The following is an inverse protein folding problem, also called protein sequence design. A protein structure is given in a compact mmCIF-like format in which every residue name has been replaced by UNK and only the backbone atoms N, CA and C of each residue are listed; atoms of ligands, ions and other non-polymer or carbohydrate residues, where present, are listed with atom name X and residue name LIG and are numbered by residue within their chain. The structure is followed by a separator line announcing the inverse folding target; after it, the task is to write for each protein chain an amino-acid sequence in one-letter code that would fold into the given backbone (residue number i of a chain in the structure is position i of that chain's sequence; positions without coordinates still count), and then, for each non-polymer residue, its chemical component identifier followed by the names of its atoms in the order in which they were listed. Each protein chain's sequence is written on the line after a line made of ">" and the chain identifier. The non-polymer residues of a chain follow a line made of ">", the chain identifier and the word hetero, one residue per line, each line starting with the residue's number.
data_IF_493915960603
#
_entry.id   IF_493915960603
#
_cell.length_a   1.000
_cell.length_b   1.000
_cell.length_c   1.000
_cell.angle_alpha   90.00
_cell.angle_beta   90.00
_cell.angle_gamma   90.00
#
_symmetry.space_group_name_H-M   'P 1'
#
loop_
_entity.id
_entity.type
_entity.pdbx_description
1 polymer ?
#
# COMPACT_ATOMS: atom_id res chain seq x y z
N UNK A 1 -12.55 17.25 7.24
CA UNK A 1 -12.41 15.70 7.32
C UNK A 1 -11.50 14.94 7.71
N UNK A 2 -12.09 13.82 8.71
CA UNK A 2 -11.34 13.46 10.46
C UNK A 2 -10.93 12.15 9.72
N UNK A 3 -9.42 12.22 9.61
CA UNK A 3 -8.98 10.45 9.93
C UNK A 3 -8.43 10.82 11.15
N UNK A 4 -8.41 10.03 12.10
CA UNK A 4 -7.80 9.99 13.72
C UNK A 4 -6.48 9.67 13.46
N UNK A 5 -6.26 8.74 12.49
CA UNK A 5 -5.30 8.17 12.26
C UNK A 5 -3.84 9.33 11.36
N UNK A 6 -4.46 10.21 10.74
CA UNK A 6 -3.71 10.94 9.60
C UNK A 6 -3.33 12.06 11.05
N UNK A 7 -4.01 12.26 11.79
CA UNK A 7 -3.84 13.68 13.35
C UNK A 7 -2.84 12.62 14.12
N UNK A 8 -2.53 11.79 14.58
CA UNK A 8 -1.98 10.76 15.24
C UNK A 8 -0.91 11.09 14.05
N UNK A 9 -0.57 10.53 12.84
CA UNK A 9 0.74 10.61 12.29
C UNK A 9 1.16 12.02 12.27
N UNK A 10 0.34 13.34 12.33
CA UNK A 10 0.62 14.29 12.29
C UNK A 10 1.50 15.09 13.28
N UNK A 11 1.07 14.10 14.45
CA UNK A 11 1.40 14.73 16.22
C UNK A 11 2.76 13.94 16.67
N UNK A 12 2.32 12.67 15.90
CA UNK A 12 3.85 11.75 15.77
C UNK A 12 4.09 10.93 15.30
N UNK A 13 4.89 11.34 14.28
CA UNK A 13 5.27 10.93 12.64
C UNK A 13 6.35 9.36 13.12
N UNK A 14 6.00 8.26 13.02
CA UNK A 14 6.97 7.34 13.22
C UNK A 14 6.23 5.89 12.29
N UNK A 15 7.13 4.84 11.93
CA UNK A 15 6.72 4.08 11.40
C UNK A 15 5.33 3.32 11.84
N UNK A 16 4.76 3.04 12.64
CA UNK A 16 3.74 2.39 13.70
C UNK A 16 2.41 3.25 13.10
N UNK A 17 2.63 4.82 13.58
CA UNK A 17 1.69 5.80 13.00
C UNK A 17 1.36 5.75 11.39
N UNK A 18 2.92 5.65 10.76
CA UNK A 18 2.52 5.57 9.13
C UNK A 18 1.89 4.15 8.33
N UNK A 19 2.01 2.98 9.49
CA UNK A 19 1.35 1.79 8.73
C UNK A 19 -0.32 2.11 9.09
N UNK A 20 -0.40 2.60 10.33
CA UNK A 20 -1.83 2.60 10.61
C UNK A 20 -2.71 3.46 9.71
N UNK A 21 -2.13 4.86 9.59
CA UNK A 21 -2.55 5.86 8.59
C UNK A 21 -2.81 5.37 7.15
N UNK A 22 -1.76 4.81 6.48
CA UNK A 22 -1.84 4.60 5.29
C UNK A 22 -2.62 3.69 5.51
N UNK A 23 -2.82 2.22 6.14
CA UNK A 23 -4.14 1.26 6.28
C UNK A 23 -5.38 1.91 6.32
N UNK A 24 -6.13 2.68 7.35
CA UNK A 24 -7.07 3.84 7.39
C UNK A 24 -7.18 3.74 6.15
N UNK A 25 -6.66 5.25 5.76
CA UNK A 25 -6.91 6.06 4.38
C UNK A 25 -7.03 4.99 3.00
N UNK A 26 -6.79 4.04 3.11
CA UNK A 26 -6.70 2.95 1.61
C UNK A 26 -8.04 1.94 2.35
N UNK A 27 -8.53 1.55 3.10
CA UNK A 27 -9.61 1.32 3.02
C UNK A 27 -10.74 2.09 3.69
N UNK A 28 -10.82 3.26 3.62
CA UNK A 28 -11.87 4.55 3.73
C UNK A 28 -12.27 4.49 2.63
N UNK A 29 -13.44 4.78 2.57
CA UNK A 29 -14.98 5.07 1.10
C UNK A 29 -14.68 6.26 0.85
N UNK A 30 -13.44 6.76 0.06
CA UNK A 30 -13.24 7.91 -0.48
C UNK A 30 -12.99 7.96 -1.97
N UNK A 31 -13.43 8.76 -3.07
CA UNK A 31 -12.70 8.70 -4.22
C UNK A 31 -11.24 8.88 -4.33
N UNK A 32 -10.73 8.55 -5.05
CA UNK A 32 -9.32 8.30 -5.61
C UNK A 32 -8.88 9.51 -5.49
N UNK A 33 -8.82 10.92 -6.00
CA UNK A 33 -8.56 11.70 -5.90
C UNK A 33 -8.24 12.53 -4.79
N UNK A 34 -9.72 12.18 -3.33
CA UNK A 34 -8.99 12.93 -2.57
C UNK A 34 -8.39 11.87 -1.30
N UNK A 35 -8.39 10.46 -1.73
CA UNK A 35 -7.34 9.67 -1.16
C UNK A 35 -5.71 10.11 -1.43
N UNK A 36 -5.44 10.67 -3.01
CA UNK A 36 -4.18 11.37 -3.45
C UNK A 36 -4.26 12.48 -2.74
N UNK A 37 -4.87 13.91 -2.61
CA UNK A 37 -4.66 14.97 -1.93
C UNK A 37 -4.38 14.30 -0.24
N UNK A 38 -5.02 13.66 0.11
CA UNK A 38 -4.19 13.29 1.42
C UNK A 38 -2.97 12.58 1.65
N UNK A 39 -2.40 11.91 0.85
CA UNK A 39 -1.10 11.14 0.94
C UNK A 39 -0.30 12.45 0.08
N UNK A 40 -0.80 13.18 -0.12
CA UNK A 40 0.20 14.39 -0.82
C UNK A 40 0.72 15.34 0.73
N UNK A 41 -0.12 15.43 1.61
CA UNK A 41 -0.08 15.85 3.03
C UNK A 41 0.81 15.04 3.41
N UNK A 42 0.59 13.67 3.66
CA UNK A 42 1.49 12.79 4.40
C UNK A 42 2.72 12.46 4.05
N UNK A 43 3.09 13.19 2.95
CA UNK A 43 4.51 13.18 2.49
C UNK A 43 5.15 14.53 2.75
N UNK A 44 4.61 15.56 2.89
CA UNK A 44 4.70 16.75 3.36
C UNK A 44 5.36 15.94 5.04
N UNK A 45 4.96 15.53 5.69
CA UNK A 45 5.66 15.57 7.15
C UNK A 45 6.33 14.60 7.25
N UNK A 46 6.45 13.63 6.03
CA UNK A 46 7.50 12.91 6.14
C UNK A 46 8.84 13.38 6.60
N UNK A 47 8.95 14.66 5.33
CA UNK A 47 10.21 15.37 5.14
C UNK A 47 11.44 14.53 4.25
N UNK A 48 12.62 14.55 5.29
CA UNK A 48 13.65 13.97 4.64
C UNK A 48 13.26 11.93 4.64
N UNK A 49 12.93 11.61 5.72
CA UNK A 49 12.85 10.50 6.73
C UNK A 49 12.61 8.87 5.51
N UNK A 50 13.60 8.27 4.86
CA UNK A 50 13.27 7.58 3.78
C UNK A 50 12.65 6.60 4.57
N UNK A 51 12.44 6.22 5.33
CA UNK A 51 11.77 4.74 5.55
C UNK A 51 10.19 5.28 5.57
N UNK A 52 9.64 6.15 6.15
CA UNK A 52 8.69 6.69 6.59
C UNK A 52 8.19 7.48 5.25
N UNK A 53 8.91 7.72 4.27
CA UNK A 53 8.66 7.81 2.80
C UNK A 53 8.10 6.61 2.13
N UNK A 54 9.00 5.90 2.28
CA UNK A 54 8.56 4.49 1.97
C UNK A 54 7.48 3.84 1.92
N UNK A 55 7.02 3.77 3.17
CA UNK A 55 5.54 3.31 3.89
C UNK A 55 4.72 4.44 3.22
N UNK A 56 4.21 5.56 3.41
CA UNK A 56 3.57 6.33 2.70
C UNK A 56 3.25 5.71 1.25
N UNK A 57 4.39 5.90 0.12
CA UNK A 57 4.43 5.53 -0.82
C UNK A 57 3.97 4.29 -1.37
N UNK A 58 4.38 3.14 -0.27
CA UNK A 58 3.70 2.00 -0.62
C UNK A 58 2.40 1.77 -0.39
N UNK A 59 1.42 2.49 0.72
CA UNK A 59 0.50 2.66 0.85
C UNK A 59 -0.70 3.74 -0.25
N UNK A 60 0.06 4.81 -1.10
CA UNK A 60 -0.54 5.40 -1.72
C UNK A 60 -0.43 4.83 -3.33
N UNK A 61 0.86 3.88 -3.68
CA UNK A 61 0.89 3.08 -4.54
C UNK A 61 -0.35 2.17 -4.29
N UNK A 62 -0.61 1.95 -3.49
CA UNK A 62 -2.08 0.05 -3.09
C UNK A 62 -3.00 1.57 -3.63
N UNK A 63 -3.50 2.84 -3.16
CA UNK A 63 -4.79 3.20 -3.67
C UNK A 63 -4.55 3.64 -5.22
N UNK A 64 -3.13 3.56 -5.53
CA UNK A 64 -2.97 4.08 -7.32
C UNK A 64 -3.41 2.33 -8.08
N UNK A 65 -3.27 1.50 -7.80
CA UNK A 65 -3.98 0.11 -9.21
C UNK A 65 -5.14 0.30 -8.86
N UNK A 66 -5.97 1.17 -7.93
CA UNK A 66 -7.75 0.92 -8.19
C UNK A 66 -7.49 2.13 -9.51
N UNK A 67 -6.49 3.49 -9.94
CA UNK A 67 -6.65 4.46 -10.44
C UNK A 67 -7.10 4.31 -12.13
N UNK A 68 -8.00 4.99 -12.62
CA UNK A 68 -7.94 4.24 -13.95
C UNK A 68 -6.28 5.53 -14.85
N UNK A 69 -5.45 4.29 -14.82
CA UNK A 69 -4.42 4.61 -15.38
C UNK A 69 -3.54 3.25 -15.82
N UNK A 70 -2.44 2.74 -17.15
CA UNK A 70 -2.47 2.10 -17.96
C UNK A 70 -1.70 0.76 -16.69
N UNK A 71 -1.99 -0.46 -17.34
CA UNK A 71 -1.56 -1.43 -16.64
C UNK A 71 -0.52 -1.20 -16.30
N UNK A 72 0.69 -1.53 -17.61
CA UNK A 72 1.51 -1.15 -17.29
C UNK A 72 2.50 -0.15 -16.23
N UNK A 73 2.37 1.28 -16.08
CA UNK A 73 2.28 1.99 -14.88
C UNK A 73 2.32 1.18 -13.49
N UNK A 74 0.60 1.10 -13.05
CA UNK A 74 0.14 0.11 -11.93
C UNK A 74 1.19 -0.83 -11.59
N UNK A 75 1.51 -2.07 -12.61
CA UNK A 75 2.38 -3.06 -12.43
C UNK A 75 3.52 -2.28 -11.81
N UNK A 76 4.32 -1.62 -12.91
CA UNK A 76 5.67 -0.45 -12.35
C UNK A 76 5.94 0.06 -11.29
N UNK A 77 5.01 0.40 -10.64
CA UNK A 77 4.85 1.51 -9.33
C UNK A 77 5.13 0.63 -8.22
N UNK A 78 3.95 -0.73 -8.34
CA UNK A 78 3.93 -1.16 -7.60
C UNK A 78 5.22 -2.20 -7.25
N UNK A 79 6.27 -2.49 -8.16
CA UNK A 79 7.54 -3.52 -8.38
C UNK A 79 8.49 -2.35 -7.77
N UNK A 80 8.18 -0.87 -8.19
CA UNK A 80 9.49 -0.13 -7.35
C UNK A 80 9.02 -0.20 -5.78
N UNK A 81 7.94 -0.09 -4.90
CA UNK A 81 7.82 -0.79 -3.88
C UNK A 81 8.16 -1.81 -3.31
N UNK A 82 8.05 -2.91 -4.11
CA UNK A 82 8.50 -4.54 -3.40
C UNK A 82 9.46 -4.37 -3.71
N UNK A 83 10.68 -3.82 -4.00
CA UNK A 83 11.89 -3.30 -4.57
C UNK A 83 13.05 -2.39 -3.07
N UNK A 84 11.75 -1.62 -2.47
CA UNK A 84 12.52 -0.62 -1.86
C UNK A 84 12.84 -1.38 -0.46
N UNK A 85 14.14 -1.09 -0.17
CA UNK A 85 15.27 -1.81 0.80
C UNK A 85 14.68 -0.98 2.13
N UNK A 86 14.11 -0.19 2.36
CA UNK A 86 13.05 0.40 3.61
C UNK A 86 11.92 -0.32 4.13
N UNK A 87 11.43 -1.15 3.02
CA UNK A 87 10.41 -1.56 3.61
C UNK A 87 10.75 -3.23 3.77
N UNK A 88 9.92 -3.79 5.01
CA UNK A 88 10.41 -5.02 5.29
C UNK A 88 9.29 -5.87 4.87
N UNK A 89 9.90 -7.16 4.80
CA UNK A 89 8.63 -7.90 4.42
C UNK A 89 7.35 -8.25 5.48
N UNK A 90 7.10 -7.71 6.40
CA UNK A 90 6.23 -7.82 7.76
C UNK A 90 5.16 -6.80 6.67
N UNK A 91 5.95 -5.61 6.57
CA UNK A 91 5.40 -4.41 5.98
C UNK A 91 4.07 -4.68 4.58
N UNK A 92 5.29 -5.36 3.64
CA UNK A 92 4.38 -5.60 2.49
C UNK A 92 3.28 -7.02 2.79
N UNK A 93 3.42 -7.74 4.00
CA UNK A 93 2.29 -8.88 4.15
C UNK A 93 1.19 -7.98 4.77
N UNK A 94 1.24 -7.37 5.24
CA UNK A 94 0.18 -6.41 5.65
C UNK A 94 -0.39 -5.27 4.54
N UNK A 95 0.37 -4.65 3.67
CA UNK A 95 0.06 -3.98 2.77
C UNK A 95 -0.95 -4.91 1.86
N UNK A 96 -0.21 -5.97 1.36
CA UNK A 96 -0.63 -6.90 0.11
C UNK A 96 -1.64 -7.83 1.26
N UNK A 97 -2.57 -7.77 1.98
CA UNK A 97 -3.78 -8.48 2.96
C UNK A 97 -4.66 -7.35 2.89
N UNK A 98 -4.52 -6.53 3.16
CA UNK A 98 -5.31 -4.97 2.77
C UNK A 98 -6.07 -5.27 1.66
N UNK A 99 -5.01 -4.91 0.32
CA UNK A 99 -4.93 -4.82 -1.03
C UNK A 99 -5.70 -5.50 -1.79
N UNK A 100 -5.47 -7.23 -1.18
CA UNK A 100 -6.44 -8.01 -1.78
C UNK A 100 -7.30 -8.52 -1.05
N UNK A 101 -8.07 -8.18 0.59
CA UNK A 101 -9.28 -8.26 0.90
C UNK A 101 -10.03 -6.90 0.33
N UNK A 102 -9.78 -5.70 0.21
CA UNK A 102 -10.40 -5.32 -0.25
C UNK A 102 -10.95 -5.23 -1.92
N UNK A 103 -9.60 -6.00 -2.87
CA UNK A 103 -10.36 -6.42 -4.25
C UNK A 103 -11.01 -5.29 -4.90
N UNK A 104 -10.56 -3.89 -4.80
CA UNK A 104 -11.02 -2.83 -5.44
C UNK A 104 -10.42 -2.75 -6.41
N UNK A 105 -9.13 -3.47 -7.30
CA UNK A 105 -8.45 -3.21 -8.09
C UNK A 105 -8.34 -4.43 -9.75
N UNK A 106 -8.74 -4.10 -10.65
CA UNK A 106 -8.73 -5.37 -11.55
C UNK A 106 -7.99 -6.86 -11.33
N UNK A 107 -9.03 -7.71 -11.56
CA UNK A 107 -8.19 -8.73 -11.26
C UNK A 107 -7.02 -9.42 -11.59
N UNK A 108 -6.83 -9.12 -12.87
CA UNK A 108 -5.63 -9.17 -13.81
C UNK A 108 -4.70 -8.48 -13.10
N UNK A 109 -4.50 -7.31 -12.80
CA UNK A 109 -3.73 -6.72 -12.18
C UNK A 109 -3.16 -7.00 -10.90
N UNK A 110 -4.26 -7.84 -10.02
CA UNK A 110 -4.22 -8.01 -8.21
C UNK A 110 -3.15 -9.72 -8.81
N UNK A 111 -3.65 -10.26 -9.73
CA UNK A 111 -2.98 -12.02 -10.24
C UNK A 111 -1.43 -11.39 -10.50
N UNK A 112 -1.05 -10.49 -11.11
CA UNK A 112 0.27 -9.95 -11.68
C UNK A 112 1.32 -9.89 -10.68
N UNK A 113 0.66 -9.04 -9.34
CA UNK A 113 0.95 -8.46 -7.95
C UNK A 113 1.03 -9.52 -7.37
N UNK A 114 0.53 -10.21 -7.46
CA UNK A 114 0.50 -11.94 -6.80
C UNK A 114 2.06 -12.62 -7.05
N UNK A 115 2.13 -12.72 -8.34
CA UNK A 115 3.53 -13.50 -8.66
C UNK A 115 4.15 -12.46 -7.81
N UNK A 116 4.62 -11.22 -8.13
CA UNK A 116 5.78 -10.29 -7.30
C UNK A 116 5.62 -10.63 -6.16
N UNK A 117 5.22 -10.39 -5.26
CA UNK A 117 4.88 -10.89 -3.89
C UNK A 117 5.10 -12.33 -3.16
N UNK A 118 5.22 -13.54 -4.20
CA UNK A 118 4.96 -14.77 -3.58
C UNK A 118 6.71 -14.74 -3.87
N UNK A 119 7.03 -14.42 -4.45
CA UNK A 119 8.68 -14.39 -4.92
C UNK A 119 9.29 -13.71 -3.28
N UNK A 120 8.59 -12.79 -2.62
CA UNK A 120 9.75 -12.36 -1.90
C UNK A 120 9.99 -13.27 -0.68
N UNK A 121 11.28 -13.12 -0.16
CA UNK A 121 11.59 -14.06 1.04
C UNK A 121 11.26 -13.31 2.07
N UNK A 122 10.69 -13.90 3.35
CA UNK A 122 9.66 -13.65 4.34
C UNK A 122 8.42 -13.30 4.64
N UNK A 123 7.44 -13.29 3.06
CA UNK A 123 6.62 -13.58 3.11
C UNK A 123 6.02 -14.63 3.70
N UNK A 124 4.63 -14.78 4.75
CA UNK A 124 4.15 -15.59 5.34
C UNK A 124 3.52 -16.82 4.03
N UNK A 125 3.50 -18.32 4.66
CA UNK A 125 2.82 -19.11 3.83
C UNK A 125 1.55 -19.43 3.38
N UNK A 126 1.13 -18.51 4.49
CA UNK A 126 -0.52 -18.60 4.54
C UNK A 126 -0.97 -17.12 3.48
N UNK A 127 -0.44 -16.16 3.76
CA UNK A 127 -0.44 -15.17 2.37
C UNK A 127 0.41 -15.47 0.90
N UNK A 128 1.12 -16.48 0.50
CA UNK A 128 0.95 -16.79 -0.63
C UNK A 128 0.20 -17.87 -0.94
N UNK A 129 -0.47 -19.07 -0.20
CA UNK A 129 -1.61 -19.34 0.01
C UNK A 129 -2.37 -19.14 -0.95
N UNK A 130 -2.96 -18.11 0.05
CA UNK A 130 -3.98 -17.17 -0.59
C UNK A 130 -3.64 -16.24 -1.62
N UNK A 131 -2.39 -15.96 -2.15
CA UNK A 131 -2.40 -15.19 -3.47
C UNK A 131 -2.13 -16.59 -4.76
N UNK A 132 -2.04 -17.84 -4.36
CA UNK A 132 -2.14 -19.31 -5.46
C UNK A 132 -3.63 -19.30 -5.57
N UNK A 133 -4.57 -19.20 -4.72
CA UNK A 133 -5.76 -19.51 -5.42
C UNK A 133 -6.68 -18.52 -5.52
N UNK A 134 -7.02 -18.26 -7.17
CA UNK A 134 -7.58 -17.25 -7.80
C UNK A 134 -9.42 -17.33 -6.90
N UNK A 135 -9.71 -16.39 -5.87
CA UNK A 135 -10.82 -16.46 -5.14
C UNK A 135 -12.00 -17.17 -5.75
N UNK A 136 -12.74 -17.97 -5.27
CA UNK A 136 -13.68 -18.85 -6.09
C UNK A 136 -15.02 -17.42 -6.58
#
# INVERSE_FOLDING_TARGET
>A
MDIQELDKFKEDPSVASAMQFGEALTKKDLNIEDKRLIFREAFKIVGSKEKLEAIINMWAVGTMIEANLPYTQKIEAVRQVLKDKELTPSMIEQWATVIYDLNHAPKDILDFIAIDIRNIRGISKELKARLGHPNP
#
